data_IF_698535895134
#
_entry.id   IF_698535895134
#
_cell.length_a   1.000
_cell.length_b   1.000
_cell.length_c   1.000
_cell.angle_alpha   90.00
_cell.angle_beta   90.00
_cell.angle_gamma   90.00
#
_symmetry.space_group_name_H-M   'P 1'
#
loop_
_entity.id
_entity.type
_entity.pdbx_description
1 polymer ?
#
# COMPACT_ATOMS: atom_id res chain seq x y z
N UNK A 1 6.41 -7.82 -16.28
CA UNK A 1 6.82 -9.30 -15.86
C UNK A 1 6.55 -8.80 -14.51
N UNK A 2 5.26 -8.77 -13.43
CA UNK A 2 5.23 -9.02 -12.35
C UNK A 2 4.85 -10.10 -11.52
N UNK A 3 5.93 -10.40 -10.81
CA UNK A 3 6.20 -11.94 -10.80
C UNK A 3 5.57 -12.57 -9.45
N UNK A 4 4.88 -11.78 -8.13
CA UNK A 4 4.03 -11.66 -7.37
C UNK A 4 3.37 -10.99 -6.60
N UNK A 5 2.93 -10.43 -7.48
CA UNK A 5 1.71 -9.22 -7.38
C UNK A 5 0.82 -10.23 -7.75
N UNK A 6 -0.50 -10.24 -6.65
CA UNK A 6 -1.54 -10.71 -6.81
C UNK A 6 -2.32 -10.32 -8.31
N UNK A 7 -2.74 -11.55 -9.33
CA UNK A 7 -3.55 -10.58 -10.14
C UNK A 7 -4.48 -9.67 -10.11
N UNK A 8 -5.15 -9.02 -10.81
CA UNK A 8 -6.49 -8.13 -10.29
C UNK A 8 -7.09 -8.71 -9.84
N UNK A 9 -7.79 -9.74 -10.18
CA UNK A 9 -9.21 -11.21 -9.63
C UNK A 9 -8.65 -11.35 -8.43
N UNK A 10 -7.30 -11.92 -7.98
CA UNK A 10 -6.94 -12.64 -7.09
C UNK A 10 -6.73 -11.50 -6.01
N UNK A 11 -6.47 -9.92 -6.09
CA UNK A 11 -6.62 -9.40 -4.93
C UNK A 11 -7.76 -9.00 -4.45
N UNK A 12 -8.54 -8.81 -5.36
CA UNK A 12 -10.24 -8.71 -5.52
C UNK A 12 -11.13 -9.71 -4.55
N UNK A 13 -10.32 -11.14 -4.86
CA UNK A 13 -10.65 -11.82 -3.69
C UNK A 13 -10.36 -12.05 -2.01
N UNK A 14 -10.01 -11.24 -2.08
CA UNK A 14 -9.40 -10.98 -0.33
C UNK A 14 -10.83 -10.18 0.27
N UNK A 15 -11.02 -10.92 1.41
CA UNK A 15 -12.11 -10.55 2.09
C UNK A 15 -11.91 -9.23 2.93
N UNK A 16 -13.03 -8.29 2.50
CA UNK A 16 -12.25 -6.86 2.99
C UNK A 16 -11.76 -6.51 4.79
N UNK A 17 -12.39 -7.32 5.55
CA UNK A 17 -12.00 -7.76 6.74
C UNK A 17 -10.84 -7.61 7.35
N UNK A 18 -9.92 -8.59 5.92
CA UNK A 18 -8.47 -9.07 6.27
C UNK A 18 -7.65 -8.40 5.63
N UNK A 19 -8.26 -7.23 4.82
CA UNK A 19 -7.47 -6.20 4.04
C UNK A 19 -7.44 -4.97 5.27
N UNK A 20 -8.77 -4.55 6.04
CA UNK A 20 -8.99 -3.55 6.98
C UNK A 20 -7.43 -4.21 7.86
N UNK A 21 -7.89 -5.26 8.49
CA UNK A 21 -7.00 -6.26 9.58
C UNK A 21 -5.15 -5.72 9.34
N UNK A 22 -4.89 -6.28 8.06
CA UNK A 22 -3.85 -6.24 7.37
C UNK A 22 -3.30 -4.76 7.18
N UNK A 23 -4.54 -3.67 7.15
CA UNK A 23 -3.55 -2.23 7.22
C UNK A 23 -3.16 -1.87 8.20
N UNK A 24 -4.27 -1.78 9.39
CA UNK A 24 -3.93 -1.49 10.86
C UNK A 24 -2.89 -2.09 11.38
N UNK A 25 -2.28 -3.49 10.66
CA UNK A 25 -1.81 -4.55 11.68
C UNK A 25 -0.15 -4.27 11.04
N UNK A 26 -0.23 -3.44 9.63
CA UNK A 26 1.49 -3.05 8.95
C UNK A 26 2.04 -1.85 9.08
N UNK A 27 0.61 -0.79 9.06
CA UNK A 27 0.57 0.61 9.44
C UNK A 27 1.02 0.89 11.27
N UNK A 28 0.48 -0.39 11.74
CA UNK A 28 1.12 -0.36 13.30
C UNK A 28 3.10 -0.80 13.57
N UNK A 29 3.32 -1.51 12.45
CA UNK A 29 4.60 -2.50 12.66
C UNK A 29 5.81 -1.51 13.50
N UNK A 30 5.89 -0.02 12.44
CA UNK A 30 6.69 1.02 13.25
C UNK A 30 6.74 1.29 14.25
N UNK A 31 5.11 1.45 14.84
CA UNK A 31 5.29 2.32 16.39
C UNK A 31 5.56 0.91 17.47
N UNK A 32 5.22 -0.24 16.98
CA UNK A 32 6.09 -1.64 18.28
C UNK A 32 7.55 -1.78 17.83
N UNK A 33 7.92 -1.94 16.82
CA UNK A 33 9.44 -2.23 16.23
C UNK A 33 10.67 -0.50 16.27
N UNK A 34 10.29 -0.37 17.64
CA UNK A 34 11.14 0.90 17.45
C UNK A 34 12.69 0.69 17.67
N UNK A 35 13.16 -0.61 18.04
CA UNK A 35 14.46 -1.11 18.15
C UNK A 35 15.21 -1.89 16.72
N UNK A 36 13.95 -2.26 15.94
CA UNK A 36 15.00 -3.34 15.46
C UNK A 36 14.18 -2.35 13.59
N UNK A 37 13.82 -1.10 13.49
CA UNK A 37 13.29 -0.67 12.48
C UNK A 37 14.61 -0.95 11.20
N UNK A 38 15.84 -0.85 10.98
CA UNK A 38 17.34 -0.98 10.40
C UNK A 38 16.68 -2.33 9.51
N UNK A 39 16.54 -3.63 10.57
CA UNK A 39 16.22 -4.75 9.68
C UNK A 39 14.85 -4.82 9.34
N UNK A 40 13.87 -3.77 9.08
CA UNK A 40 12.66 -4.19 9.19
C UNK A 40 12.39 -3.41 7.70
N UNK A 41 13.42 -2.54 7.61
CA UNK A 41 13.89 -1.03 6.55
C UNK A 41 14.53 -2.28 5.27
N UNK A 42 15.49 -3.10 5.52
CA UNK A 42 15.79 -3.85 4.97
C UNK A 42 15.24 -4.60 4.57
N UNK A 43 14.54 -5.73 4.97
CA UNK A 43 13.24 -6.85 4.78
C UNK A 43 12.29 -5.69 3.90
N UNK A 44 11.91 -4.86 3.95
CA UNK A 44 10.68 -4.51 2.80
C UNK A 44 11.50 -3.88 1.58
N UNK A 45 12.81 -3.49 1.55
CA UNK A 45 13.53 -3.02 0.35
C UNK A 45 13.42 -4.98 -0.58
N UNK A 46 14.31 -5.66 0.49
CA UNK A 46 14.68 -6.99 -0.37
C UNK A 46 13.02 -7.32 -1.13
N UNK A 47 11.92 -7.51 -0.27
CA UNK A 47 10.66 -7.85 -0.72
C UNK A 47 10.43 -7.41 -1.73
N UNK A 48 10.57 -5.73 -1.78
CA UNK A 48 10.27 -4.75 -3.18
C UNK A 48 11.07 -5.06 -4.47
N UNK A 49 12.15 -5.66 -4.04
CA UNK A 49 13.06 -6.28 -5.20
C UNK A 49 12.62 -7.41 -5.61
N UNK A 50 12.26 -8.22 -4.83
CA UNK A 50 12.09 -9.54 -5.37
C UNK A 50 10.19 -9.40 -5.62
N UNK A 51 9.71 -8.51 -5.32
CA UNK A 51 8.58 -8.65 -6.35
C UNK A 51 8.31 -7.60 -7.41
N UNK A 52 9.72 -7.10 -7.74
CA UNK A 52 9.62 -6.34 -8.58
C UNK A 52 9.37 -4.84 -8.91
N UNK A 53 8.91 -4.25 -7.70
CA UNK A 53 7.89 -3.15 -7.92
C UNK A 53 9.11 -2.00 -7.42
N UNK A 54 9.94 -1.19 -8.38
CA UNK A 54 11.12 -0.08 -7.96
C UNK A 54 10.52 1.28 -8.31
N UNK A 55 9.11 1.14 -8.08
CA UNK A 55 8.44 2.92 -8.40
C UNK A 55 8.16 3.06 -6.45
N UNK A 56 8.67 2.27 -5.59
CA UNK A 56 8.43 2.31 -4.32
C UNK A 56 9.58 3.04 -3.74
N UNK A 57 10.73 3.00 -4.50
CA UNK A 57 12.24 3.58 -4.32
C UNK A 57 11.77 5.39 -4.27
N UNK A 58 10.93 5.85 -5.26
CA UNK A 58 10.63 7.18 -5.62
C UNK A 58 10.53 7.35 -4.08
N UNK A 59 9.64 7.06 -3.46
CA UNK A 59 8.60 7.74 -1.93
C UNK A 59 9.57 7.61 -1.03
N UNK A 60 10.91 6.82 -1.45
CA UNK A 60 12.33 7.02 -0.21
C UNK A 60 12.89 8.44 -0.34
N UNK A 61 12.37 9.30 -1.28
CA UNK A 61 12.66 10.65 -1.30
C UNK A 61 12.05 11.51 -0.15
N UNK A 62 10.94 10.87 0.00
CA UNK A 62 10.17 11.60 1.19
C UNK A 62 10.86 12.10 2.63
N UNK A 63 11.07 10.64 3.23
CA UNK A 63 12.41 10.44 4.44
C UNK A 63 13.66 10.85 4.14
N UNK A 64 14.50 11.02 3.40
CA UNK A 64 15.54 11.84 2.47
C UNK A 64 15.32 13.07 2.33
N UNK A 65 14.44 13.93 2.43
CA UNK A 65 14.20 15.39 2.00
C UNK A 65 13.52 15.66 3.92
N UNK A 66 13.03 14.72 4.33
CA UNK A 66 12.94 14.99 6.08
C UNK A 66 14.04 15.12 6.83
N UNK A 67 14.80 13.81 6.77
CA UNK A 67 16.25 13.98 7.48
C UNK A 67 16.91 15.74 6.83
N UNK A 68 17.31 16.26 5.82
CA UNK A 68 17.62 16.80 5.15
C UNK A 68 17.39 18.31 5.92
N UNK A 69 15.78 18.50 5.87
CA UNK A 69 15.27 20.05 6.29
C UNK A 69 15.46 19.91 7.91
N UNK A 70 15.28 18.49 8.58
CA UNK A 70 15.80 18.58 10.39
C UNK A 70 17.23 19.40 10.13
N UNK A 71 18.08 18.94 9.37
CA UNK A 71 19.72 19.08 9.66
C UNK A 71 19.70 20.95 9.08
N UNK A 72 18.58 21.55 8.67
CA UNK A 72 18.96 23.06 8.30
C UNK A 72 18.89 23.59 9.45
N UNK A 73 18.65 24.04 10.91
CA UNK A 73 18.92 24.61 12.15
C UNK A 73 20.66 24.73 12.30
N UNK A 74 21.12 23.69 12.03
CA UNK A 74 22.94 23.58 11.63
C UNK A 74 22.96 25.31 11.06
N UNK A 75 22.31 25.60 9.66
CA UNK A 75 23.06 26.92 9.12
C UNK A 75 23.10 28.37 10.00
N UNK A 76 22.18 28.13 11.32
CA UNK A 76 21.87 28.75 12.63
C UNK A 76 22.66 28.63 13.22
N UNK A 77 23.90 28.05 13.46
CA UNK A 77 24.71 27.60 14.48
C UNK A 77 23.42 26.94 15.60
N UNK A 78 22.60 26.40 15.23
CA UNK A 78 21.28 25.16 16.90
C UNK A 78 22.60 24.36 16.64
N UNK A 79 22.37 23.80 17.89
CA UNK A 79 22.86 22.47 18.37
C UNK A 79 21.97 21.91 17.78
N UNK A 80 22.00 20.27 17.09
CA UNK A 80 21.27 19.62 16.93
C UNK A 80 21.76 17.77 17.33
N UNK A 81 20.21 17.50 17.40
CA UNK A 81 20.85 15.64 17.89
C UNK A 81 20.60 15.07 16.64
N UNK A 82 21.87 14.53 15.76
CA UNK A 82 21.83 14.23 14.90
C UNK A 82 21.43 12.54 15.42
N UNK A 83 21.23 11.76 16.70
CA UNK A 83 21.13 10.42 16.56
C UNK A 83 19.66 10.44 16.05
N UNK A 84 18.68 11.06 17.29
CA UNK A 84 17.38 11.44 17.09
C UNK A 84 16.79 11.91 15.67
N UNK A 85 17.29 12.73 15.37
CA UNK A 85 17.12 12.77 13.93
C UNK A 85 17.16 11.61 12.80
N UNK A 86 18.03 10.55 12.71
CA UNK A 86 18.38 9.45 12.11
C UNK A 86 17.18 8.62 12.69
N UNK A 87 17.04 8.21 13.68
CA UNK A 87 16.21 7.22 14.59
C UNK A 87 14.62 7.57 13.76
N UNK A 88 14.19 8.90 13.99
CA UNK A 88 13.05 9.44 13.21
C UNK A 88 12.94 9.13 11.88
N UNK A 89 13.94 9.81 11.36
CA UNK A 89 14.23 9.60 9.37
C UNK A 89 14.07 8.00 9.35
N UNK A 90 14.46 6.96 10.02
CA UNK A 90 14.60 5.79 9.91
C UNK A 90 12.79 5.13 10.26
N UNK A 91 12.56 5.62 11.48
CA UNK A 91 10.52 5.30 11.94
C UNK A 91 10.34 5.71 10.35
N UNK A 92 10.24 6.91 9.70
CA UNK A 92 9.60 7.50 8.92
C UNK A 92 10.00 6.89 7.72
N UNK A 93 10.92 6.34 7.40
CA UNK A 93 11.26 5.69 5.77
C UNK A 93 10.38 3.59 6.14
N UNK A 94 10.74 3.33 7.60
CA UNK A 94 9.47 2.28 7.83
C UNK A 94 8.06 2.34 7.42
N UNK A 95 8.10 3.42 8.14
CA UNK A 95 6.53 3.84 7.92
C UNK A 95 5.99 4.32 6.55
N UNK A 96 6.61 4.53 5.33
CA UNK A 96 6.35 5.01 4.12
C UNK A 96 6.68 3.71 3.72
N UNK A 97 7.46 2.66 3.88
CA UNK A 97 7.67 1.29 2.70
C UNK A 97 6.44 0.65 3.33
N UNK A 98 6.29 0.14 4.89
CA UNK A 98 5.60 -0.47 5.41
C UNK A 98 3.84 0.13 4.57
N UNK A 99 3.47 1.39 4.96
CA UNK A 99 2.39 2.34 3.79
C UNK A 99 2.56 1.49 1.96
N UNK A 100 3.51 1.42 1.55
CA UNK A 100 3.89 1.31 0.54
C UNK A 100 3.24 -0.07 0.18
N UNK A 101 3.60 -1.04 1.26
CA UNK A 101 3.12 -2.70 0.89
C UNK A 101 1.94 -2.91 1.40
N UNK A 102 1.39 -1.93 2.12
CA UNK A 102 -0.33 -2.02 1.85
C UNK A 102 -0.42 -2.19 0.70
N UNK A 103 -0.05 -0.47 -0.33
CA UNK A 103 -1.23 -0.33 -1.59
C UNK A 103 -0.83 -1.51 -2.18
N UNK A 104 0.42 -1.94 -2.12
CA UNK A 104 0.82 -3.08 -3.44
C UNK A 104 0.26 -3.97 -3.05
N UNK A 105 0.20 -4.58 -1.55
CA UNK A 105 -0.61 -5.92 -1.74
C UNK A 105 -2.00 -6.19 -1.90
N UNK A 106 -2.66 -4.84 -0.93
CA UNK A 106 -4.16 -4.74 -1.17
C UNK A 106 -4.60 -3.64 -1.51
N UNK A 107 -6.18 -3.10 -2.25
CA UNK A 107 -6.66 -2.43 -2.59
C UNK A 107 -7.73 -1.30 -1.79
N UNK A 108 -7.57 0.08 -1.20
CA UNK A 108 -8.48 0.16 -0.54
C UNK A 108 -9.80 0.34 -1.06
N UNK A 109 -9.97 0.04 -1.89
CA UNK A 109 -11.77 -0.20 -2.76
C UNK A 109 -12.17 -0.80 -1.98
N UNK A 110 -11.32 -2.30 -1.84
CA UNK A 110 -12.20 -3.22 -1.13
C UNK A 110 -12.43 -2.82 0.14
N UNK A 111 -12.27 -2.11 0.57
CA UNK A 111 -12.51 -1.70 1.85
C UNK A 111 -13.79 -0.75 2.24
N UNK A 112 -14.33 -0.72 0.78
CA UNK A 112 -15.50 -0.03 0.35
C UNK A 112 -16.97 -0.69 1.13
N UNK A 113 -17.19 -1.66 1.31
CA UNK A 113 -18.39 -2.59 1.24
C UNK A 113 -17.87 -2.89 3.51
N UNK A 114 -16.73 -2.48 3.91
CA UNK A 114 -17.00 -2.53 5.57
C UNK A 114 -17.31 -0.98 6.24
N UNK A 115 -17.18 0.15 5.41
CA UNK A 115 -17.70 0.99 5.57
C UNK A 115 -18.97 1.19 5.72
N UNK A 116 -19.87 0.47 4.96
CA UNK A 116 -21.27 0.30 4.90
C UNK A 116 -21.87 -0.08 6.39
N UNK A 117 -21.09 -0.39 7.01
CA UNK A 117 -20.94 -1.78 8.73
C UNK A 117 -21.05 -0.15 9.29
N UNK A 118 -20.26 0.89 9.61
CA UNK A 118 -20.09 1.77 10.34
C UNK A 118 -20.80 3.44 9.60
N UNK A 119 -21.91 3.41 9.60
CA UNK A 119 -22.82 4.56 9.02
C UNK A 119 -22.33 5.67 8.74
N UNK A 120 -21.95 6.19 9.86
CA UNK A 120 -21.63 7.85 10.10
C UNK A 120 -20.00 8.14 9.81
N UNK A 121 -19.29 6.88 9.60
CA UNK A 121 -17.65 7.43 8.85
C UNK A 121 -18.17 6.94 7.13
N UNK A 122 -18.66 6.03 6.76
CA UNK A 122 -19.28 6.39 5.22
C UNK A 122 -19.49 6.97 4.88
N UNK A 123 -20.44 8.14 5.10
CA UNK A 123 -21.13 8.77 4.42
C UNK A 123 -19.88 10.03 3.68
N UNK A 124 -19.09 10.46 5.04
CA UNK A 124 -17.98 11.40 4.80
C UNK A 124 -17.06 10.56 3.69
N UNK A 125 -16.54 9.47 4.65
CA UNK A 125 -15.31 8.82 3.85
C UNK A 125 -16.02 8.35 1.89
N UNK A 126 -17.00 8.23 2.56
CA UNK A 126 -18.08 7.32 0.79
C UNK A 126 -18.26 8.50 -0.13
N UNK A 127 -18.56 9.86 0.32
CA UNK A 127 -18.74 10.99 -0.55
C UNK A 127 -17.27 11.27 -0.98
N UNK A 128 -16.35 11.70 -0.16
CA UNK A 128 -14.69 11.51 -0.34
C UNK A 128 -13.99 10.92 -1.70
N UNK A 129 -14.33 9.49 -1.62
CA UNK A 129 -13.78 8.85 -2.18
C UNK A 129 -14.53 8.69 -3.29
N UNK A 130 -15.60 9.17 -3.90
CA UNK A 130 -16.79 8.70 -5.02
C UNK A 130 -15.91 10.70 -5.53
N UNK A 131 -15.79 11.50 -4.65
CA UNK A 131 -15.60 13.27 -5.13
C UNK A 131 -14.00 13.02 -5.14
N UNK A 132 -12.94 12.29 -5.34
CA UNK A 132 -11.72 12.29 -5.46
C UNK A 132 -11.39 11.85 -6.71
N UNK A 133 -11.91 10.65 -7.82
CA UNK A 133 -12.03 10.62 -8.44
C UNK A 133 -12.81 11.38 -9.46
N UNK A 134 -13.80 12.26 -9.21
CA UNK A 134 -14.74 13.14 -9.74
C UNK A 134 -13.76 14.74 -9.92
N UNK A 135 -12.94 15.06 -8.61
CA UNK A 135 -12.04 15.76 -8.59
C UNK A 135 -10.97 15.69 -9.72
N UNK A 136 -10.57 14.17 -9.64
CA UNK A 136 -9.17 13.99 -10.60
C UNK A 136 -9.62 14.00 -11.89
N UNK A 137 -11.14 14.02 -12.16
CA UNK A 137 -11.46 14.32 -13.87
C UNK A 137 -11.58 15.71 -13.57
N UNK A 138 -12.06 16.80 -13.09
CA UNK A 138 -12.39 18.23 -12.92
C UNK A 138 -11.23 18.37 -12.83
N UNK A 139 -10.53 18.13 -12.58
CA UNK A 139 -9.00 19.20 -12.33
C UNK A 139 -8.22 19.42 -13.57
N UNK A 140 -8.40 18.27 -14.45
CA UNK A 140 -7.57 18.74 -15.85
C UNK A 140 -8.32 19.79 -16.42
N UNK A 141 -10.06 19.32 -16.22
CA UNK A 141 -10.94 20.07 -17.65
C UNK A 141 -10.77 21.40 -16.83
N UNK A 142 -10.79 22.04 -15.66
CA UNK A 142 -10.33 23.07 -15.12
C UNK A 142 -8.98 23.90 -15.41
N UNK A 143 -7.73 22.67 -15.67
CA UNK A 143 -6.66 23.31 -16.18
C UNK A 143 -6.78 23.74 -17.61
N UNK A 144 -7.66 22.59 -18.25
CA UNK A 144 -8.04 22.57 -19.64
C UNK A 144 -8.79 24.21 -20.19
N UNK A 145 -9.51 24.67 -19.29
CA UNK A 145 -9.92 26.21 -19.26
C UNK A 145 -9.12 27.16 -18.83
N UNK A 146 -7.95 26.91 -18.93
CA UNK A 146 -6.56 28.02 -18.51
C UNK A 146 -5.98 28.13 -20.66
N UNK A 147 -6.10 29.68 -21.00
CA UNK A 147 -5.62 29.63 -22.15
C UNK A 147 -5.04 29.73 -22.76
N UNK A 148 -3.54 28.77 -22.35
CA UNK A 148 -2.17 28.29 -22.99
C UNK A 148 -2.22 27.58 -23.10
N UNK A 149 -2.88 26.03 -23.71
CA UNK A 149 -2.96 25.17 -23.90
C UNK A 149 -2.97 24.51 -25.48
N UNK A 150 -1.97 23.90 -26.21
CA UNK A 150 -2.30 23.50 -27.40
C UNK A 150 -3.60 22.87 -28.08
N UNK A 151 -4.50 22.84 -28.99
CA UNK A 151 -5.68 22.03 -29.12
C UNK A 151 -5.20 19.95 -29.11
N UNK A 152 -3.67 19.70 -29.83
CA UNK A 152 -3.47 18.37 -29.83
C UNK A 152 -3.18 17.60 -28.47
N UNK A 153 -2.80 18.48 -27.59
CA UNK A 153 -2.77 18.04 -26.06
C UNK A 153 -4.21 17.82 -25.43
N UNK A 154 -5.04 18.72 -25.57
CA UNK A 154 -6.30 18.60 -25.41
C UNK A 154 -7.41 16.90 -25.91
N UNK A 155 -6.93 16.89 -27.22
CA UNK A 155 -7.75 16.31 -27.52
C UNK A 155 -7.14 14.50 -27.43
N UNK A 156 -5.72 14.67 -27.12
CA UNK A 156 -4.87 12.99 -27.27
C UNK A 156 -5.47 12.89 -25.60
N UNK A 157 -5.11 13.64 -24.76
CA UNK A 157 -5.79 13.44 -23.30
C UNK A 157 -7.31 13.48 -23.08
N UNK A 158 -8.41 13.75 -23.87
CA UNK A 158 -9.53 13.41 -23.90
C UNK A 158 -9.63 12.02 -23.85
N UNK A 159 -8.96 11.74 -24.93
CA UNK A 159 -9.04 9.89 -25.90
C UNK A 159 -8.48 8.78 -24.57
N UNK A 160 -7.51 9.19 -23.67
CA UNK A 160 -7.42 8.91 -22.65
C UNK A 160 -8.08 8.75 -21.37
N UNK A 161 -8.66 9.61 -21.11
CA UNK A 161 -9.48 9.49 -20.43
C UNK A 161 -10.99 8.69 -20.69
N UNK A 162 -11.39 8.70 -21.89
CA UNK A 162 -12.50 7.51 -22.72
C UNK A 162 -12.05 5.87 -22.06
N UNK A 163 -10.98 5.66 -21.80
CA UNK A 163 -10.24 4.24 -21.94
C UNK A 163 -10.20 3.98 -20.78
N UNK A 164 -10.39 4.78 -19.41
CA UNK A 164 -9.90 4.14 -18.00
C UNK A 164 -11.26 3.80 -17.62
N UNK A 165 -10.88 2.58 -17.35
CA UNK A 165 -12.14 1.06 -17.28
C UNK A 165 -13.01 1.74 -15.76
N UNK A 166 -13.94 2.08 -15.52
CA UNK A 166 -15.21 2.75 -14.30
C UNK A 166 -15.44 1.25 -13.62
N UNK A 167 -14.84 0.73 -12.86
CA UNK A 167 -15.07 0.21 -11.73
C UNK A 167 -15.11 0.43 -10.17
N UNK A 168 -16.40 1.39 -10.57
CA UNK A 168 -17.14 2.45 -9.16
C UNK A 168 -18.23 1.65 -8.77
N UNK A 169 -18.72 0.47 -8.74
CA UNK A 169 -19.46 -0.70 -8.03
C UNK A 169 -18.69 -1.03 -6.77
N UNK A 170 -19.03 -0.31 -5.53
CA UNK A 170 -18.72 -1.11 -4.83
C UNK A 170 -18.98 -3.07 -4.32
N UNK A 171 -18.18 -3.60 -4.51
CA UNK A 171 -18.32 -5.02 -4.83
C UNK A 171 -19.45 -4.98 -3.08
N UNK A 172 -20.27 -5.95 -4.12
CA UNK A 172 -21.15 -6.72 -2.32
C UNK A 172 -20.04 -7.42 -1.87
N UNK A 173 -20.57 -6.99 -0.33
CA UNK A 173 -20.02 -7.44 1.06
C UNK A 173 -19.94 -9.47 0.81
N UNK A 174 -18.54 -9.69 0.35
CA UNK A 174 -18.54 -11.21 0.21
C UNK A 174 -19.10 -12.15 1.63
N UNK A 175 -19.36 -13.54 1.25
CA UNK A 175 -19.99 -14.10 2.44
C UNK A 175 -18.87 -14.92 2.67
N UNK A 176 -18.44 -14.26 4.41
CA UNK A 176 -17.43 -14.55 4.82
C UNK A 176 -16.93 -16.24 4.73
N UNK A 177 -16.13 -16.91 4.42
CA UNK A 177 -15.82 -18.41 4.27
C UNK A 177 -14.50 -18.59 4.71
N UNK A 178 -14.70 -19.94 5.44
CA UNK A 178 -13.89 -20.97 6.35
C UNK A 178 -12.48 -20.47 6.27
N UNK A 179 -11.44 -19.83 5.05
CA UNK A 179 -10.73 -19.81 4.95
C UNK A 179 -10.44 -18.46 4.65
N UNK A 180 -10.99 -17.47 4.89
CA UNK A 180 -10.99 -15.71 5.26
C UNK A 180 -10.80 -15.61 6.78
N UNK A 181 -11.94 -16.37 7.50
CA UNK A 181 -11.36 -16.85 8.83
C UNK A 181 -10.67 -17.15 9.54
N UNK A 182 -9.48 -18.12 9.05
CA UNK A 182 -8.17 -18.55 9.07
C UNK A 182 -7.53 -17.73 8.94
N UNK A 183 -7.84 -16.70 7.50
CA UNK A 183 -7.06 -15.89 7.03
C UNK A 183 -6.95 -14.33 8.18
N UNK A 184 -7.97 -14.33 8.67
CA UNK A 184 -7.72 -13.52 9.29
C UNK A 184 -7.55 -13.81 11.30
N UNK A 185 -7.70 -14.79 11.50
CA UNK A 185 -7.01 -15.46 12.91
C UNK A 185 -5.52 -15.14 12.56
N UNK A 186 -4.89 -15.73 11.61
CA UNK A 186 -3.63 -15.29 11.24
C UNK A 186 -2.78 -14.19 11.56
N UNK A 187 -3.76 -12.92 10.80
CA UNK A 187 -3.54 -11.67 10.59
C UNK A 187 -3.47 -11.29 12.37
N UNK A 188 -4.62 -11.80 13.03
CA UNK A 188 -4.63 -10.87 14.22
C UNK A 188 -4.06 -11.43 15.00
N UNK A 189 -3.23 -12.91 14.96
CA UNK A 189 -2.33 -13.62 15.65
C UNK A 189 -0.75 -13.09 15.33
N UNK A 190 -0.66 -12.29 14.25
CA UNK A 190 0.38 -11.70 13.75
C UNK A 190 0.42 -10.05 14.51
N UNK A 191 -0.88 -9.76 14.04
CA UNK A 191 -0.98 -8.32 15.13
C UNK A 191 -0.84 -8.47 16.32
N UNK A 192 -1.25 -9.41 17.01
CA UNK A 192 -1.09 -9.54 19.06
C UNK A 192 0.79 -10.03 18.73
N UNK A 193 1.10 -10.70 18.13
CA UNK A 193 2.22 -11.45 18.18
C UNK A 193 3.05 -9.78 18.24
N UNK A 194 2.80 -8.66 17.30
CA UNK A 194 3.48 -7.24 17.25
C UNK A 194 3.93 -6.97 18.75
N UNK A 195 2.61 -7.02 19.88
CA UNK A 195 2.82 -6.73 21.35
C UNK A 195 3.83 -7.35 22.44
N UNK A 196 4.27 -8.54 21.86
CA UNK A 196 4.97 -9.69 22.27
C UNK A 196 6.67 -9.38 21.87
N UNK A 197 7.65 -10.51 22.25
CA UNK A 197 8.58 -10.61 21.69
C UNK A 197 9.23 -11.04 20.93
N UNK A 198 7.93 -11.78 20.02
CA UNK A 198 8.03 -11.96 18.75
C UNK A 198 7.86 -11.21 17.88
N UNK A 199 7.72 -9.59 18.23
CA UNK A 199 7.52 -8.72 16.93
C UNK A 199 7.71 -8.76 15.73
N UNK A 200 9.28 -9.03 15.96
CA UNK A 200 9.93 -8.77 14.47
C UNK A 200 9.77 -10.03 13.56
N UNK A 201 9.17 -11.24 14.02
CA UNK A 201 8.51 -12.14 13.25
C UNK A 201 7.41 -12.53 12.80
N UNK A 202 6.64 -11.39 13.71
CA UNK A 202 5.45 -11.32 13.23
C UNK A 202 5.33 -10.28 12.11
N UNK A 203 6.46 -9.26 12.22
CA UNK A 203 6.02 -7.89 11.05
C UNK A 203 6.92 -8.78 9.54
N UNK A 204 7.58 -9.58 10.10
CA UNK A 204 8.27 -10.44 8.54
C UNK A 204 6.98 -11.18 7.90
N UNK A 205 5.90 -12.10 8.98
CA UNK A 205 4.86 -12.60 8.68
C UNK A 205 3.82 -12.42 7.97
N UNK A 206 3.55 -10.70 8.07
CA UNK A 206 2.28 -10.66 7.80
C UNK A 206 2.34 -10.12 6.20
N UNK A 207 3.53 -9.73 5.52
CA UNK A 207 3.25 -9.08 3.99
C UNK A 207 3.47 -10.73 3.31
N UNK A 208 4.36 -11.67 4.01
CA UNK A 208 3.69 -13.60 3.58
C UNK A 208 3.07 -13.79 3.38
N UNK A 209 2.24 -13.51 4.60
CA UNK A 209 0.56 -14.49 4.46
C UNK A 209 -0.55 -13.89 3.38
N UNK A 210 -0.04 -12.87 3.06
CA UNK A 210 -1.03 -12.08 1.50
C UNK A 210 -0.14 -13.02 0.54
N UNK A 211 1.66 -12.79 0.04
CA UNK A 211 1.70 -13.38 -1.22
C UNK A 211 1.63 -15.12 -1.28
N UNK A 212 1.80 -15.88 -0.05
CA UNK A 212 1.42 -17.09 -0.11
C UNK A 212 0.22 -18.03 0.00
N UNK A 213 -0.84 -16.79 -0.94
CA UNK A 213 -1.75 -17.79 -1.17
C UNK A 213 -1.80 -18.41 -2.42
N UNK A 214 -2.75 -19.22 -2.48
CA UNK A 214 -2.88 -20.31 -3.49
C UNK A 214 -2.64 -20.02 -4.55
N UNK A 215 -3.17 -18.93 -5.11
CA UNK A 215 -2.98 -17.77 -6.61
C UNK A 215 -1.61 -17.55 -6.94
N UNK A 216 -1.08 -17.33 -6.32
CA UNK A 216 0.54 -16.99 -6.38
C UNK A 216 1.29 -18.05 -6.77
N UNK A 217 1.36 -19.38 -5.80
CA UNK A 217 1.93 -20.58 -6.24
C UNK A 217 1.48 -21.17 -7.59
N UNK A 218 -0.15 -21.09 -7.47
CA UNK A 218 -0.35 -21.63 -9.04
C UNK A 218 0.16 -20.75 -10.03
N UNK A 219 0.06 -19.51 -10.25
CA UNK A 219 0.71 -18.84 -11.19
C UNK A 219 2.15 -19.02 -11.49
N UNK A 220 3.01 -19.19 -10.49
CA UNK A 220 4.15 -19.94 -10.22
C UNK A 220 4.36 -21.29 -11.02
N UNK A 221 3.47 -21.83 -10.71
CA UNK A 221 3.60 -23.39 -11.14
C UNK A 221 3.42 -23.16 -13.18
N UNK A 222 2.28 -22.49 -13.33
CA UNK A 222 1.97 -22.58 -14.62
C UNK A 222 3.54 -22.15 -15.70
N UNK A 223 3.80 -21.34 -14.89
CA UNK A 223 5.36 -19.89 -15.68
C UNK A 223 6.74 -21.23 -15.41
N UNK A 224 6.33 -21.60 -14.22
CA UNK A 224 7.62 -23.02 -14.53
C UNK A 224 7.41 -23.66 -15.37
N UNK A 225 6.51 -24.31 -15.13
CA UNK A 225 6.00 -25.27 -16.86
C UNK A 225 6.19 -25.09 -17.83
N UNK A 226 5.72 -23.58 -18.25
CA UNK A 226 6.05 -23.23 -19.64
C UNK A 226 7.59 -22.69 -19.63
N UNK A 227 8.22 -22.59 -18.92
CA UNK A 227 9.51 -22.37 -19.27
C UNK A 227 10.54 -23.59 -19.38
N UNK A 228 9.96 -24.25 -18.76
CA UNK A 228 10.46 -26.32 -18.94
C UNK A 228 9.77 -26.85 -20.52
N UNK A 229 9.05 -26.49 -21.17
CA UNK A 229 8.40 -26.58 -22.69
C UNK A 229 8.74 -25.65 -23.50
N UNK A 230 9.46 -24.49 -23.58
CA UNK A 230 9.79 -23.84 -24.03
C UNK A 230 11.57 -24.25 -24.06
#
# INVERSE_FOLDING_TARGET
MQWLIFSKAERERLHPLNVALFLVAMLSVPFFLTTHLTVLLIFHLLFFIGIREWTVFRYLLLPLLYVGLMYAPLLVGASIDAYGIWMTGLTVAVFVTSSQLVFTLVRLEQMGPLFRVLPRLTRLTGMVLAIVPSLLRTWPEVKMSHPKQSLEVKLERIALYHLLPIDAVPSRLQRMTRRDVLKGLLIGGAFYGLTTSFALGAAFLLPLLLIFSKGGLRDAYYHYRRNRLA
#
